data_IF_251064673393
#
_entry.id   IF_251064673393
#
_cell.length_a   1.000
_cell.length_b   1.000
_cell.length_c   1.000
_cell.angle_alpha   90.00
_cell.angle_beta   90.00
_cell.angle_gamma   90.00
#
_symmetry.space_group_name_H-M   'P 1'
#
loop_
_entity.id
_entity.type
_entity.pdbx_description
1 polymer ?
#
# COMPACT_ATOMS: atom_id res chain seq x y z
N UNK A 1 -23.65 3.47 11.73
CA UNK A 1 -22.75 3.96 12.23
C UNK A 1 -21.96 4.38 10.98
N UNK A 2 -21.07 5.70 11.70
CA UNK A 2 -19.78 5.92 10.50
C UNK A 2 -18.78 5.02 10.34
N UNK A 3 -18.71 4.73 9.27
CA UNK A 3 -17.39 3.68 8.56
C UNK A 3 -16.02 4.36 9.36
N UNK A 4 -15.58 3.63 9.85
CA UNK A 4 -13.74 4.26 10.70
C UNK A 4 -12.90 4.38 9.45
N UNK A 5 -12.51 5.05 9.23
CA UNK A 5 -11.29 5.40 8.48
C UNK A 5 -10.24 5.71 8.58
N UNK A 6 -9.20 4.75 8.49
CA UNK A 6 -8.05 4.48 8.94
C UNK A 6 -6.68 4.73 7.86
N UNK A 7 -5.88 4.88 8.22
CA UNK A 7 -4.37 5.16 7.42
C UNK A 7 -3.65 5.00 8.67
N UNK A 8 -2.56 4.11 8.34
CA UNK A 8 -1.49 3.47 8.86
C UNK A 8 -0.31 3.64 8.29
N UNK A 9 0.87 4.64 8.97
CA UNK A 9 1.99 5.40 8.61
C UNK A 9 2.88 4.20 9.10
N UNK A 10 3.86 3.57 8.54
CA UNK A 10 5.07 2.67 8.57
C UNK A 10 6.22 3.37 8.39
N UNK A 11 7.03 2.90 9.33
CA UNK A 11 8.79 3.42 9.31
C UNK A 11 9.68 2.16 9.02
N UNK A 12 8.81 1.03 9.64
CA UNK A 12 9.73 -0.52 9.59
C UNK A 12 8.53 -1.33 8.99
N UNK A 13 8.52 -2.64 9.86
CA UNK A 13 7.94 -3.68 9.47
C UNK A 13 8.96 -4.32 8.42
N UNK A 14 8.39 -5.70 7.56
CA UNK A 14 8.83 -6.34 6.95
C UNK A 14 9.63 -5.80 6.02
N UNK A 15 9.54 -4.41 5.27
CA UNK A 15 10.70 -3.91 4.35
C UNK A 15 11.81 -3.64 4.94
N UNK A 16 12.04 -3.71 6.06
CA UNK A 16 13.31 -3.48 7.42
C UNK A 16 13.98 -4.64 7.52
N UNK A 17 13.21 -5.75 7.63
CA UNK A 17 13.05 -6.94 7.85
C UNK A 17 13.45 -7.12 9.53
N UNK A 18 13.34 -6.37 10.45
CA UNK A 18 13.75 -6.26 11.86
C UNK A 18 12.58 -6.24 13.03
N UNK A 19 11.54 -5.65 12.41
CA UNK A 19 10.21 -4.82 13.68
C UNK A 19 9.32 -5.45 12.75
N UNK A 20 8.76 -6.34 13.34
CA UNK A 20 6.84 -7.07 12.97
C UNK A 20 6.23 -6.60 13.52
N UNK A 21 6.15 -6.06 14.90
CA UNK A 21 5.29 -5.37 15.25
C UNK A 21 4.26 -3.83 14.85
N UNK A 22 4.93 -3.19 13.80
CA UNK A 22 4.35 -2.42 13.17
C UNK A 22 3.57 -3.46 12.01
N UNK A 23 3.68 -4.49 11.77
CA UNK A 23 3.17 -5.19 10.68
C UNK A 23 1.64 -5.99 11.73
N UNK A 24 2.12 -6.26 12.67
CA UNK A 24 1.38 -6.79 13.92
C UNK A 24 -0.12 -5.56 13.94
N UNK A 25 0.49 -4.45 14.27
CA UNK A 25 -0.47 -3.51 14.57
C UNK A 25 -1.20 -3.43 13.49
N UNK A 26 -0.49 -2.95 12.12
CA UNK A 26 -1.19 -3.01 10.84
C UNK A 26 -2.24 -3.97 10.79
N UNK A 27 -2.49 -5.19 11.39
CA UNK A 27 -3.45 -6.47 10.73
C UNK A 27 -4.22 -5.78 11.79
N UNK A 28 -3.98 -6.30 13.23
CA UNK A 28 -5.02 -5.20 13.81
C UNK A 28 -5.83 -4.33 13.91
N UNK A 29 -5.61 -3.35 13.30
CA UNK A 29 -6.12 -1.92 12.52
C UNK A 29 -7.47 -2.56 11.66
N UNK A 30 -7.13 -3.56 11.27
CA UNK A 30 -8.20 -3.88 10.31
C UNK A 30 -9.75 -4.25 11.59
N UNK A 31 -9.49 -4.92 12.26
CA UNK A 31 -10.43 -5.50 13.31
C UNK A 31 -11.02 -6.59 13.12
N UNK A 32 -10.35 -7.35 12.04
CA UNK A 32 -10.59 -9.14 11.42
C UNK A 32 -9.88 -9.70 11.99
N UNK A 33 -10.07 -11.11 12.47
CA UNK A 33 -9.65 -12.08 12.53
C UNK A 33 -8.55 -12.46 12.03
N UNK A 34 -8.84 -12.60 10.22
CA UNK A 34 -7.73 -12.73 9.23
C UNK A 34 -8.22 -11.87 8.34
N UNK A 35 -7.29 -10.73 8.45
CA UNK A 35 -7.52 -9.60 7.27
C UNK A 35 -7.01 -10.31 6.04
N UNK A 36 -7.74 -9.60 4.81
CA UNK A 36 -7.12 -9.56 3.60
C UNK A 36 -6.24 -8.71 3.31
N UNK A 37 -4.83 -8.81 2.61
CA UNK A 37 -3.62 -7.66 2.84
C UNK A 37 -3.31 -7.81 1.61
N UNK A 38 -3.14 -6.52 0.70
CA UNK A 38 -3.12 -6.56 -0.57
C UNK A 38 -1.67 -5.59 -0.56
N UNK A 39 -0.60 -6.04 -0.98
CA UNK A 39 0.65 -5.58 -1.26
C UNK A 39 0.72 -5.05 -2.27
N UNK A 40 1.51 -3.51 -2.49
CA UNK A 40 1.32 -2.71 -3.61
C UNK A 40 2.31 -2.28 -3.80
N UNK A 41 3.51 -3.01 -4.71
CA UNK A 41 4.88 -2.88 -5.02
C UNK A 41 4.99 -1.51 -6.27
N UNK A 42 4.30 -0.39 -6.33
CA UNK A 42 4.12 -0.04 -7.54
C UNK A 42 5.51 1.01 -7.22
N UNK A 43 5.85 1.64 -6.34
CA UNK A 43 7.00 2.71 -6.12
C UNK A 43 8.44 2.17 -6.39
N UNK A 44 8.72 0.94 -6.21
CA UNK A 44 9.66 -0.04 -6.95
C UNK A 44 9.73 -0.59 -7.98
N UNK A 45 8.58 -0.60 -9.46
CA UNK A 45 8.58 -0.81 -10.43
C UNK A 45 7.78 -2.16 -10.25
N UNK A 46 7.61 -2.74 -9.59
CA UNK A 46 6.58 -3.88 -9.03
C UNK A 46 7.96 -4.74 -8.95
N UNK A 47 8.59 -4.53 -8.29
CA UNK A 47 9.88 -5.46 -7.66
C UNK A 47 9.80 -6.65 -7.19
N UNK A 48 10.09 -7.94 -8.06
CA UNK A 48 9.57 -9.19 -7.61
C UNK A 48 10.56 -9.16 -6.07
N UNK A 49 11.61 -9.31 -5.66
CA UNK A 49 12.24 -9.49 -4.76
C UNK A 49 11.62 -8.93 -3.71
N UNK A 50 11.30 -7.56 -3.46
CA UNK A 50 10.16 -7.24 -2.60
C UNK A 50 8.71 -7.68 -2.41
N UNK A 51 8.49 -8.36 -3.62
CA UNK A 51 7.05 -8.86 -3.43
C UNK A 51 7.18 -10.47 -2.77
N UNK A 52 8.21 -11.14 -3.12
CA UNK A 52 8.68 -12.18 -2.24
C UNK A 52 9.05 -11.95 -1.10
N UNK A 53 9.77 -10.84 -0.21
CA UNK A 53 9.78 -10.27 1.00
C UNK A 53 8.27 -10.54 1.63
N UNK A 54 7.03 -9.72 0.78
CA UNK A 54 6.34 -9.38 1.75
C UNK A 54 5.85 -10.84 1.79
N UNK A 55 5.69 -11.89 0.74
CA UNK A 55 4.89 -12.65 1.06
C UNK A 55 5.45 -14.09 2.45
N UNK A 56 7.13 -13.54 2.61
CA UNK A 56 7.72 -14.59 3.26
C UNK A 56 7.53 -13.59 4.77
N UNK A 57 7.11 -13.03 4.83
CA UNK A 57 7.02 -12.33 6.19
C UNK A 57 5.38 -12.74 6.78
N UNK A 58 4.52 -12.32 5.75
CA UNK A 58 3.09 -11.98 5.96
C UNK A 58 2.60 -13.10 5.90
N UNK A 59 2.93 -14.63 5.43
CA UNK A 59 2.62 -16.22 5.81
C UNK A 59 2.74 -16.47 7.50
N UNK A 60 3.91 -15.59 8.12
CA UNK A 60 3.66 -15.92 9.30
C UNK A 60 2.34 -16.11 10.42
N UNK A 61 1.72 -14.45 9.79
CA UNK A 61 0.91 -14.00 10.69
C UNK A 61 -0.58 -14.63 9.80
N UNK A 62 -1.54 -14.72 10.86
CA UNK A 62 -3.74 -15.26 10.22
C UNK A 62 -3.91 -14.15 9.85
N UNK A 63 -3.74 -14.38 8.46
CA UNK A 63 -3.94 -12.93 7.44
C UNK A 63 -4.11 -14.04 6.08
N UNK A 64 -4.51 -13.10 4.60
CA UNK A 64 -4.93 -13.83 3.51
C UNK A 64 -4.08 -12.85 2.65
N UNK A 65 -2.69 -13.25 2.30
CA UNK A 65 -1.89 -12.13 1.71
C UNK A 65 -2.26 -12.17 0.04
N UNK A 66 -2.17 -10.91 -0.51
CA UNK A 66 -1.92 -10.56 -2.17
C UNK A 66 -1.53 -10.02 -2.42
N UNK A 67 -0.93 -9.40 -3.23
CA UNK A 67 -0.53 -8.14 -4.39
C UNK A 67 -1.24 -8.20 -5.36
N UNK A 68 -1.18 -6.81 -5.89
CA UNK A 68 -1.14 -5.76 -6.95
C UNK A 68 -0.46 -5.35 -8.10
N UNK A 69 0.51 -6.29 -9.29
CA UNK A 69 0.97 -5.52 -10.34
C UNK A 69 0.35 -4.31 -11.32
N UNK A 70 1.08 -3.42 -11.75
CA UNK A 70 0.38 -2.49 -12.34
C UNK A 70 1.63 -2.49 -13.85
N UNK A 71 2.68 -2.19 -13.24
CA UNK A 71 3.76 -2.89 -14.81
C UNK A 71 3.19 -4.13 -15.47
N UNK A 72 2.71 -4.96 -15.58
CA UNK A 72 1.99 -6.52 -15.82
C UNK A 72 1.21 -6.93 -15.49
N UNK A 73 0.21 -5.63 -15.57
CA UNK A 73 -1.26 -5.81 -15.35
C UNK A 73 -1.81 -7.36 -15.01
N UNK A 74 -2.21 -7.98 -14.15
CA UNK A 74 -3.30 -9.33 -13.93
C UNK A 74 -4.72 -8.81 -13.94
N UNK A 75 -4.67 -7.90 -13.31
CA UNK A 75 -5.85 -7.92 -12.53
C UNK A 75 -7.01 -6.89 -13.43
N UNK A 76 -8.03 -7.53 -14.15
CA UNK A 76 -8.65 -6.70 -15.14
C UNK A 76 -9.56 -5.63 -14.64
N UNK A 77 -10.42 -6.09 -13.34
CA UNK A 77 -11.42 -4.90 -12.76
C UNK A 77 -10.73 -4.88 -11.28
N UNK A 78 -9.82 -3.17 -11.15
CA UNK A 78 -9.04 -3.15 -9.72
C UNK A 78 -10.15 -2.69 -8.90
N UNK A 79 -11.76 -2.45 -9.39
CA UNK A 79 -12.02 -1.97 -7.96
C UNK A 79 -13.22 -3.03 -7.20
N UNK A 80 -13.45 -4.39 -8.59
CA UNK A 80 -13.74 -5.29 -8.06
C UNK A 80 -12.41 -6.16 -6.60
N UNK A 81 -11.11 -5.91 -7.27
CA UNK A 81 -10.27 -6.54 -6.84
C UNK A 81 -9.73 -5.81 -5.46
N UNK A 82 -9.66 -4.53 -5.14
CA UNK A 82 -9.40 -3.81 -4.28
C UNK A 82 -10.42 -3.60 -3.13
N UNK A 83 -11.44 -3.73 -3.56
CA UNK A 83 -12.83 -3.75 -2.32
C UNK A 83 -13.24 -5.26 -1.84
N UNK A 84 -12.18 -6.29 -1.97
CA UNK A 84 -12.54 -7.87 -1.64
C UNK A 84 -11.20 -7.13 -0.41
N UNK A 85 -10.19 -6.24 -0.05
CA UNK A 85 -9.26 -6.21 0.87
C UNK A 85 -9.62 -5.44 1.96
N UNK A 86 -9.43 -5.85 2.81
CA UNK A 86 -9.34 -5.61 3.93
C UNK A 86 -8.62 -4.16 4.82
N UNK A 87 -6.94 -4.34 4.10
CA UNK A 87 -6.05 -3.36 4.13
C UNK A 87 -4.70 -3.42 2.97
N UNK A 88 -5.07 -2.44 2.39
CA UNK A 88 -3.89 -1.56 1.50
C UNK A 88 -2.36 -1.84 2.16
N UNK A 89 -1.24 -2.37 1.95
CA UNK A 89 0.07 -2.40 1.88
C UNK A 89 0.92 -1.70 0.68
N UNK A 90 1.07 -0.21 0.87
CA UNK A 90 2.04 0.09 -0.22
C UNK A 90 3.62 0.53 0.12
N UNK A 91 4.08 -0.09 -0.31
CA UNK A 91 5.56 -0.32 -0.66
C UNK A 91 6.26 1.13 -1.07
N UNK A 92 7.45 1.03 -0.62
CA UNK A 92 8.52 2.28 -0.77
C UNK A 92 9.01 2.21 -2.23
N UNK A 93 9.92 3.19 -2.74
CA UNK A 93 10.48 4.00 -3.70
C UNK A 93 9.97 5.05 -3.86
N UNK A 94 10.15 5.17 -5.40
CA UNK A 94 9.73 6.51 -6.23
C UNK A 94 8.15 6.67 -5.75
N UNK A 95 8.15 8.00 -5.56
CA UNK A 95 6.57 8.73 -5.46
C UNK A 95 6.10 9.34 -5.99
N UNK A 96 6.60 10.05 -7.36
CA UNK A 96 6.20 10.19 -8.57
C UNK A 96 5.91 9.25 -9.17
N UNK A 97 6.71 7.93 -9.66
CA UNK A 97 6.19 7.41 -10.37
C UNK A 97 5.14 6.50 -10.22
N UNK A 98 5.10 6.13 -8.61
CA UNK A 98 4.16 5.54 -8.08
C UNK A 98 2.81 6.17 -8.50
N UNK A 99 2.54 7.53 -8.28
CA UNK A 99 1.05 8.29 -8.31
C UNK A 99 0.99 8.30 -10.01
N UNK A 100 2.26 8.76 -10.38
CA UNK A 100 1.57 8.87 -12.25
C UNK A 100 1.44 7.14 -13.00
N UNK A 101 1.47 6.16 -12.43
CA UNK A 101 1.18 5.08 -12.65
C UNK A 101 -0.62 4.66 -12.24
N UNK A 102 -0.31 5.20 -10.72
CA UNK A 102 -1.70 4.98 -10.35
C UNK A 102 -3.33 5.72 -11.22
N UNK A 103 -2.32 6.92 -11.66
CA UNK A 103 -3.80 7.77 -12.38
C UNK A 103 -3.82 6.97 -13.73
N UNK A 104 -2.80 6.62 -14.21
CA UNK A 104 -2.72 6.09 -15.38
C UNK A 104 -3.75 4.67 -15.91
N UNK A 105 -3.89 4.16 -14.39
CA UNK A 105 -4.79 2.81 -14.23
C UNK A 105 -5.95 2.98 -13.34
N UNK A 106 -6.28 4.56 -12.98
CA UNK A 106 -6.94 4.81 -12.47
C UNK A 106 -7.45 4.07 -10.81
N UNK A 107 -5.91 3.58 -10.59
CA UNK A 107 -5.87 2.64 -9.51
C UNK A 107 -6.47 4.22 -7.89
N UNK A 108 -5.88 5.17 -8.31
CA UNK A 108 -5.77 6.07 -6.85
C UNK A 108 -7.29 6.29 -6.40
N UNK A 109 -8.28 6.46 -7.46
CA UNK A 109 -9.88 6.65 -7.66
C UNK A 109 -10.15 5.58 -6.96
N UNK A 110 -10.31 4.43 -7.16
CA UNK A 110 -10.37 3.30 -6.70
C UNK A 110 -9.99 2.84 -5.10
N UNK A 111 -8.54 3.60 -4.77
CA UNK A 111 -8.10 3.53 -3.42
C UNK A 111 -8.83 4.73 -2.71
N UNK A 112 -9.41 5.72 -3.10
CA UNK A 112 -10.24 6.61 -2.29
C UNK A 112 -11.38 5.89 -1.70
N UNK A 113 -12.11 5.41 -2.77
CA UNK A 113 -13.40 4.53 -2.81
C UNK A 113 -13.56 3.45 -1.61
N UNK A 114 -12.47 2.89 -1.73
CA UNK A 114 -12.29 1.44 -0.74
C UNK A 114 -11.84 1.94 0.70
N UNK A 115 -11.20 3.43 0.83
CA UNK A 115 -10.88 3.95 2.02
C UNK A 115 -12.16 5.11 2.78
N UNK A 116 -13.36 5.17 1.85
CA UNK A 116 -14.25 5.63 1.87
C UNK A 116 -15.15 4.84 2.64
N UNK A 117 -15.10 3.56 2.45
CA UNK A 117 -15.75 1.81 2.17
C UNK A 117 -15.23 1.10 3.51
N UNK A 118 -14.15 2.14 4.26
CA UNK A 118 -13.78 1.53 5.48
C UNK A 118 -12.36 0.50 5.04
N UNK A 119 -11.57 0.09 4.19
CA UNK A 119 -10.35 -0.67 3.73
C UNK A 119 -9.40 0.15 4.66
N UNK A 120 -8.46 -0.31 5.72
CA UNK A 120 -7.32 0.48 5.81
C UNK A 120 -6.37 0.40 4.76
N UNK A 121 -5.86 2.45 4.52
CA UNK A 121 -4.89 2.27 4.02
C UNK A 121 -3.42 2.17 4.93
N UNK A 122 -2.63 1.49 3.77
CA UNK A 122 -1.20 1.65 5.23
C UNK A 122 -0.29 1.97 3.73
N UNK A 123 1.28 2.23 4.34
CA UNK A 123 2.44 2.12 3.36
C UNK A 123 3.48 2.74 4.05
N UNK A 124 4.79 2.53 3.81
CA UNK A 124 6.19 3.19 4.02
C UNK A 124 6.99 3.81 3.44
N UNK A 125 7.14 4.90 3.82
CA UNK A 125 8.55 5.74 2.69
C UNK A 125 7.25 6.62 1.34
N UNK A 126 7.83 6.16 0.47
CA UNK A 126 6.93 6.22 -0.86
C UNK A 126 5.43 5.64 -0.63
N UNK A 127 5.13 4.77 0.05
CA UNK A 127 3.84 4.30 -0.18
C UNK A 127 3.24 4.63 1.31
N UNK A 128 4.09 5.51 2.23
CA UNK A 128 3.43 6.58 3.33
C UNK A 128 3.07 8.04 2.30
N UNK A 129 3.81 8.45 2.17
CA UNK A 129 4.10 9.35 1.32
C UNK A 129 2.52 10.02 0.28
N UNK A 130 2.52 8.80 -0.26
CA UNK A 130 1.59 9.04 -1.26
C UNK A 130 0.20 9.28 -1.22
N UNK A 131 -0.23 9.21 0.63
CA UNK A 131 -1.81 9.39 0.86
C UNK A 131 -2.00 11.00 0.68
N UNK A 132 -1.05 12.07 0.98
CA UNK A 132 -0.78 13.31 1.57
C UNK A 132 -1.10 14.06 0.06
N UNK A 133 -1.47 15.22 0.35
CA UNK A 133 -2.27 16.25 -0.72
C UNK A 133 -0.40 17.01 -1.38
N UNK A 134 0.44 16.82 -0.23
CA UNK A 134 2.06 17.11 -0.54
C UNK A 134 2.76 16.32 0.38
N UNK A 135 4.08 16.29 0.02
CA UNK A 135 5.07 15.65 0.49
C UNK A 135 6.79 15.95 0.47
N UNK A 136 7.51 15.76 0.68
CA UNK A 136 8.66 16.07 0.34
C UNK A 136 9.50 15.02 -0.11
N UNK A 137 10.01 14.55 -1.17
CA UNK A 137 10.28 13.40 -1.98
C UNK A 137 11.97 13.65 -2.86
N UNK A 138 12.35 12.31 -3.08
CA UNK A 138 13.49 12.84 -3.74
C UNK A 138 13.29 12.14 -5.28
N UNK A 139 12.64 11.82 -5.31
CA UNK A 139 11.97 10.59 -6.57
C UNK A 139 12.29 11.31 -8.38
N UNK A 140 12.95 13.35 -8.18
CA UNK A 140 13.83 13.54 -9.18
C UNK A 140 15.14 13.59 -8.99
N UNK A 141 15.50 13.05 -7.83
CA UNK A 141 17.30 12.65 -7.82
C UNK A 141 17.56 13.98 -6.94
N UNK A 142 16.34 14.63 -6.05
CA UNK A 142 16.75 15.64 -4.85
C UNK A 142 15.85 15.67 -4.45
N UNK A 143 15.61 16.21 -2.64
CA UNK A 143 14.27 16.53 -2.08
C UNK A 143 14.05 17.77 -2.52
N UNK A 144 12.66 17.46 -2.93
CA UNK A 144 11.88 18.60 -3.55
C UNK A 144 10.31 18.32 -2.84
N UNK A 145 9.55 19.64 -2.88
CA UNK A 145 8.29 19.23 -2.63
C UNK A 145 7.37 18.31 -4.07
N UNK A 146 6.60 17.55 -3.42
CA UNK A 146 5.51 16.96 -4.22
C UNK A 146 4.23 17.80 -3.93
N UNK A 147 3.27 18.04 -4.87
CA UNK A 147 2.00 18.66 -4.56
C UNK A 147 1.18 18.22 -5.13
N UNK A 148 0.94 16.64 -5.65
CA UNK A 148 -0.05 16.09 -6.28
C UNK A 148 -0.17 14.59 -5.70
N UNK A 149 -0.09 14.42 -4.90
CA UNK A 149 -0.19 13.26 -3.48
C UNK A 149 -2.32 12.90 -3.40
#
# INVERSE_FOLDING_TARGET
METQRTIVLLSGGFSDGENTDQDVFLLESSLRRKPRVCFIPTASGDSRAYIERFYTAFKRYSCIPAHLELFRRTEPNLDEFIRRQDIIYVGGGNTANLLAVWRLHGLDRVLRKAYVEGTVLSGISAGAACWFESCLTDSFGRLEALNDG
#
